data_IF_057093950342
#
_entry.id   IF_057093950342
#
_cell.length_a   1.000
_cell.length_b   1.000
_cell.length_c   1.000
_cell.angle_alpha   90.00
_cell.angle_beta   90.00
_cell.angle_gamma   90.00
#
_symmetry.space_group_name_H-M   'P 1'
#
loop_
_entity.id
_entity.type
_entity.pdbx_description
1 polymer ?
#
# COMPACT_ATOMS: atom_id res chain seq x y z
N UNK A 1 30.65 77.15 9.37
CA UNK A 1 31.03 76.48 8.65
C UNK A 1 30.95 74.60 9.25
N UNK A 2 30.29 73.64 8.40
CA UNK A 2 29.92 72.61 8.53
C UNK A 2 31.70 71.48 8.45
N UNK A 3 31.27 70.58 8.95
CA UNK A 3 31.27 69.10 8.43
C UNK A 3 30.85 67.93 9.44
N UNK A 4 30.06 67.70 9.44
CA UNK A 4 29.32 66.41 9.36
C UNK A 4 29.94 65.38 10.46
N UNK A 5 29.52 65.69 11.18
CA UNK A 5 28.79 63.80 12.18
C UNK A 5 27.84 62.93 11.00
N UNK A 6 28.46 62.38 10.57
CA UNK A 6 27.98 61.18 10.01
C UNK A 6 26.16 60.53 10.71
N UNK A 7 24.98 60.60 10.40
CA UNK A 7 23.78 59.95 10.36
C UNK A 7 24.32 58.57 10.69
N UNK A 8 24.75 57.68 9.82
CA UNK A 8 24.66 56.45 9.38
C UNK A 8 24.47 55.16 10.41
N UNK A 9 25.89 55.85 11.58
CA UNK A 9 25.97 54.87 12.45
C UNK A 9 25.21 54.54 13.78
N UNK A 10 24.30 55.34 13.84
CA UNK A 10 23.10 54.76 15.04
C UNK A 10 21.53 54.48 14.08
N UNK A 11 21.57 53.61 13.06
CA UNK A 11 20.42 52.95 12.56
C UNK A 11 20.67 51.34 12.31
N UNK A 12 20.85 50.95 13.83
CA UNK A 12 21.30 48.89 13.94
C UNK A 12 21.12 48.50 15.15
N UNK A 13 19.85 49.41 16.05
CA UNK A 13 19.24 48.65 17.25
C UNK A 13 18.13 49.57 17.93
N UNK A 14 17.21 49.91 17.13
CA UNK A 14 16.09 49.57 17.31
C UNK A 14 14.88 48.62 17.96
N UNK A 15 14.97 48.14 19.03
CA UNK A 15 14.73 47.24 20.20
C UNK A 15 13.26 47.83 19.91
N UNK A 16 12.49 47.59 19.06
CA UNK A 16 10.67 47.56 19.07
C UNK A 16 9.51 46.44 19.27
N UNK A 17 9.42 46.65 20.12
CA UNK A 17 8.37 45.66 20.90
C UNK A 17 7.68 44.99 19.69
N UNK A 18 8.33 43.45 20.22
CA UNK A 18 7.46 42.08 19.59
C UNK A 18 6.54 42.42 18.17
N UNK A 19 7.29 42.71 17.12
CA UNK A 19 6.72 42.86 15.65
C UNK A 19 7.73 42.43 14.55
N UNK A 20 8.03 41.00 14.52
CA UNK A 20 8.64 39.99 13.63
C UNK A 20 7.86 40.70 12.47
N UNK A 21 8.54 41.59 11.41
CA UNK A 21 8.57 42.16 10.23
C UNK A 21 9.05 40.61 9.67
N UNK A 22 8.33 39.91 9.19
CA UNK A 22 8.36 39.11 8.05
C UNK A 22 8.53 39.53 6.63
N UNK A 23 9.71 40.66 6.25
CA UNK A 23 9.62 41.26 4.77
C UNK A 23 10.19 39.63 4.10
N UNK A 24 8.79 38.73 3.58
CA UNK A 24 9.11 37.43 2.32
C UNK A 24 8.64 38.78 1.23
N UNK A 25 10.30 38.79 0.73
CA UNK A 25 10.25 39.44 -0.56
C UNK A 25 10.16 37.96 -1.11
N UNK A 26 8.82 37.31 -1.37
CA UNK A 26 8.86 36.06 -2.42
C UNK A 26 8.84 36.41 -3.60
N UNK A 27 9.69 36.42 -4.50
CA UNK A 27 9.72 37.14 -5.84
C UNK A 27 8.85 35.91 -6.24
N UNK A 28 7.99 36.49 -7.01
CA UNK A 28 6.02 36.11 -7.52
C UNK A 28 6.65 36.01 -8.95
N UNK A 29 7.60 35.87 -9.85
CA UNK A 29 8.36 35.81 -11.25
C UNK A 29 8.41 34.13 -11.56
N UNK A 30 7.64 33.30 -10.69
CA UNK A 30 8.08 31.91 -11.02
C UNK A 30 6.76 31.31 -11.85
N UNK A 31 7.17 31.03 -13.18
CA UNK A 31 6.27 30.30 -14.02
C UNK A 31 5.52 29.05 -13.21
N UNK A 32 4.76 28.50 -13.65
CA UNK A 32 3.64 27.24 -12.90
C UNK A 32 5.02 25.62 -13.16
N UNK A 33 5.18 25.98 -14.27
CA UNK A 33 5.82 24.73 -14.70
C UNK A 33 7.19 24.52 -14.17
N UNK A 34 7.93 25.55 -13.43
CA UNK A 34 9.39 25.68 -12.83
C UNK A 34 8.92 25.41 -11.18
N UNK A 35 7.95 25.55 -11.29
CA UNK A 35 7.31 25.10 -9.75
C UNK A 35 7.33 23.79 -9.80
N UNK A 36 6.65 23.27 -10.63
CA UNK A 36 6.70 21.79 -10.76
C UNK A 36 8.23 20.78 -10.98
N UNK A 37 8.68 21.71 -11.92
CA UNK A 37 10.20 20.96 -12.13
C UNK A 37 11.27 21.31 -11.53
N UNK A 38 11.25 22.13 -10.37
CA UNK A 38 12.43 22.40 -9.40
C UNK A 38 12.74 21.26 -8.48
N UNK A 39 13.30 20.69 -8.58
CA UNK A 39 14.89 20.10 -7.72
C UNK A 39 14.60 20.21 -6.38
N UNK A 40 13.41 20.20 -5.42
CA UNK A 40 13.22 19.61 -4.09
C UNK A 40 12.43 19.11 -4.04
N UNK A 41 11.51 18.23 -5.47
CA UNK A 41 9.93 18.07 -6.20
C UNK A 41 9.31 17.03 -5.02
N UNK A 42 8.73 17.13 -4.17
CA UNK A 42 7.68 16.28 -3.57
C UNK A 42 7.08 15.13 -4.45
N UNK A 43 7.21 15.21 -6.04
CA UNK A 43 6.94 14.40 -6.79
C UNK A 43 7.82 13.43 -6.45
N UNK A 44 8.90 13.32 -6.71
CA UNK A 44 10.28 12.97 -6.69
C UNK A 44 10.41 11.76 -5.65
N UNK A 45 10.21 12.17 -4.53
CA UNK A 45 10.43 12.13 -2.87
C UNK A 45 8.90 10.83 -3.51
N UNK A 46 7.79 11.42 -3.72
CA UNK A 46 6.68 10.37 -3.87
C UNK A 46 6.86 9.06 -4.38
N UNK A 47 7.50 9.44 -5.62
CA UNK A 47 7.79 8.51 -6.57
C UNK A 47 9.01 7.15 -5.70
N UNK A 48 9.57 8.09 -5.06
CA UNK A 48 10.66 7.10 -4.43
C UNK A 48 9.68 6.25 -3.40
N UNK A 49 9.21 6.69 -2.56
CA UNK A 49 8.22 6.23 -1.53
C UNK A 49 7.32 4.90 -2.23
N UNK A 50 6.63 5.43 -3.44
CA UNK A 50 5.56 4.71 -4.48
C UNK A 50 6.85 3.55 -4.43
N UNK A 51 7.96 3.25 -4.72
CA UNK A 51 8.75 2.48 -5.37
C UNK A 51 9.12 1.70 -3.85
N UNK A 52 9.34 2.34 -3.34
CA UNK A 52 9.25 1.63 -1.93
C UNK A 52 8.49 0.52 -1.13
N UNK A 53 7.06 1.32 -1.26
CA UNK A 53 5.85 0.23 -1.22
C UNK A 53 6.13 -0.39 -1.74
N UNK A 54 5.77 -0.32 -3.45
CA UNK A 54 5.61 -1.44 -4.03
C UNK A 54 6.70 -2.69 -4.23
N UNK A 55 7.95 -2.40 -3.45
CA UNK A 55 8.79 -2.87 -3.23
C UNK A 55 8.64 -4.29 -2.21
N UNK A 56 8.48 -3.23 -1.17
CA UNK A 56 8.16 -4.03 0.85
C UNK A 56 6.81 -4.92 0.14
N UNK A 57 6.11 -4.94 -0.80
CA UNK A 57 4.75 -5.36 -0.95
C UNK A 57 5.19 -6.15 -1.44
N UNK A 58 6.28 -6.57 -2.78
CA UNK A 58 6.34 -7.27 -3.25
C UNK A 58 7.59 -8.58 -2.57
N UNK A 59 8.00 -8.06 -2.15
CA UNK A 59 8.79 -9.40 -0.78
C UNK A 59 7.95 -9.69 0.25
N UNK A 60 7.31 -9.20 1.15
CA UNK A 60 5.74 -9.25 1.55
C UNK A 60 5.13 -10.72 1.14
N UNK A 61 4.89 -10.28 -0.25
CA UNK A 61 4.30 -11.47 -1.15
C UNK A 61 5.04 -12.14 -1.61
N UNK A 62 6.26 -12.69 -1.73
CA UNK A 62 7.43 -13.57 -2.29
C UNK A 62 7.34 -14.38 -0.75
N UNK A 63 7.52 -14.14 0.31
CA UNK A 63 7.42 -14.96 1.74
C UNK A 63 6.39 -15.29 1.72
N UNK A 64 5.01 -14.61 1.86
CA UNK A 64 3.95 -15.43 1.70
C UNK A 64 3.62 -16.51 0.82
N UNK A 65 4.01 -16.31 -0.29
CA UNK A 65 3.67 -17.06 -1.38
C UNK A 65 4.60 -18.30 -1.07
N UNK A 66 5.82 -18.47 -0.51
CA UNK A 66 7.21 -19.25 -0.04
C UNK A 66 6.59 -20.37 0.94
N UNK A 67 6.11 -19.15 2.09
CA UNK A 67 5.31 -19.84 3.61
C UNK A 67 4.16 -21.05 2.75
N UNK A 68 3.02 -20.63 2.56
CA UNK A 68 1.98 -21.02 2.33
C UNK A 68 2.58 -22.01 1.55
N UNK A 69 3.40 -21.92 0.31
CA UNK A 69 3.35 -23.26 -0.44
C UNK A 69 4.26 -24.59 0.52
N UNK A 70 5.26 -23.95 1.33
CA UNK A 70 5.59 -24.81 2.35
C UNK A 70 4.69 -25.67 3.35
N UNK A 71 3.61 -24.26 3.43
CA UNK A 71 2.88 -24.72 4.64
C UNK A 71 1.79 -26.02 4.18
N UNK A 72 1.39 -25.89 2.78
CA UNK A 72 0.61 -26.77 2.06
C UNK A 72 1.16 -27.86 1.52
N UNK A 73 2.90 -27.83 1.61
CA UNK A 73 3.30 -29.05 1.02
C UNK A 73 3.65 -30.02 2.82
N UNK A 74 3.71 -29.37 3.66
CA UNK A 74 4.04 -29.78 5.23
C UNK A 74 2.64 -30.69 5.49
N UNK A 75 1.60 -30.25 5.31
CA UNK A 75 0.63 -30.55 5.48
C UNK A 75 0.55 -31.65 5.40
N UNK A 76 0.05 -33.50 5.68
CA UNK A 76 -0.43 -34.57 5.52
C UNK A 76 -1.69 -34.81 5.22
N UNK A 77 -1.68 -35.09 3.79
CA UNK A 77 -3.03 -34.74 2.78
C UNK A 77 -3.38 -34.04 1.95
N UNK A 78 -2.42 -32.79 1.87
CA UNK A 78 -2.78 -32.08 0.73
C UNK A 78 -2.51 -32.19 -0.42
N UNK A 79 -2.02 -33.75 -0.60
CA UNK A 79 -2.24 -34.28 -2.44
C UNK A 79 -3.52 -35.35 -2.13
N UNK A 80 -4.55 -34.63 -1.40
CA UNK A 80 -5.86 -35.41 -1.44
C UNK A 80 -6.49 -36.72 -2.61
N UNK A 81 -6.02 -35.75 -3.77
CA UNK A 81 -6.39 -36.65 -4.86
C UNK A 81 -5.19 -37.86 -5.11
N UNK A 82 -4.74 -37.81 -4.30
CA UNK A 82 -3.19 -39.29 -4.70
C UNK A 82 -3.90 -39.84 -3.33
N UNK A 83 -4.07 -39.53 -2.53
CA UNK A 83 -4.40 -40.12 -1.70
C UNK A 83 -6.30 -41.37 -1.66
N UNK A 84 -6.53 -40.23 -2.60
CA UNK A 84 -8.05 -41.11 -2.89
C UNK A 84 -7.99 -42.19 -4.01
N UNK A 85 -6.93 -41.92 -4.47
CA UNK A 85 -6.70 -43.39 -5.81
C UNK A 85 -6.06 -44.51 -5.25
N UNK A 86 -7.40 -45.56 -4.71
CA UNK A 86 -7.17 -46.89 -5.01
C UNK A 86 -5.95 -47.39 -5.80
N UNK A 87 -6.09 -47.24 -6.72
CA UNK A 87 -5.31 -47.74 -7.85
C UNK A 87 -3.65 -47.14 -7.75
N UNK A 88 -2.97 -48.36 -7.92
CA UNK A 88 -1.35 -47.52 -7.92
C UNK A 88 -0.43 -47.05 -9.61
N UNK A 89 -1.40 -47.28 -10.61
CA UNK A 89 -1.40 -47.02 -11.61
C UNK A 89 -1.57 -45.73 -12.07
N UNK A 90 -2.86 -45.37 -11.38
CA UNK A 90 -4.09 -43.94 -11.25
C UNK A 90 -3.09 -42.52 -10.62
N UNK A 91 -2.37 -43.03 -9.34
CA UNK A 91 -1.40 -42.19 -8.44
C UNK A 91 -0.17 -42.04 -9.00
N UNK A 92 0.84 -42.99 -9.80
CA UNK A 92 1.45 -42.71 -10.56
C UNK A 92 1.37 -41.40 -11.86
N UNK A 93 0.12 -41.68 -12.50
CA UNK A 93 -0.49 -40.92 -13.69
C UNK A 93 -0.83 -39.87 -12.83
N UNK A 94 -1.44 -39.30 -12.01
CA UNK A 94 -1.94 -37.96 -11.38
C UNK A 94 -0.13 -37.44 -10.94
N UNK A 95 0.44 -37.98 -9.66
CA UNK A 95 1.36 -37.62 -9.48
C UNK A 95 2.74 -37.01 -10.98
N UNK A 96 2.82 -37.63 -12.13
CA UNK A 96 3.46 -37.52 -13.06
C UNK A 96 2.51 -35.90 -14.07
N UNK A 97 1.27 -36.24 -14.06
CA UNK A 97 0.78 -34.66 -14.55
C UNK A 97 0.59 -33.72 -13.80
N UNK A 98 0.77 -33.25 -12.70
CA UNK A 98 1.18 -32.68 -11.27
C UNK A 98 2.13 -32.05 -10.88
N UNK A 99 3.55 -33.10 -11.48
CA UNK A 99 4.78 -32.88 -11.11
C UNK A 99 4.89 -32.89 -9.75
N UNK A 100 4.27 -33.81 -8.56
CA UNK A 100 4.25 -34.29 -7.59
C UNK A 100 5.59 -35.24 -7.47
N UNK A 101 6.31 -35.86 -8.49
CA UNK A 101 7.25 -36.65 -8.57
C UNK A 101 8.58 -35.95 -8.56
N UNK A 102 8.61 -34.78 -9.02
CA UNK A 102 9.62 -33.79 -8.83
C UNK A 102 10.31 -33.17 -7.59
N UNK A 103 11.85 -32.98 -7.20
CA UNK A 103 12.14 -32.28 -6.01
C UNK A 103 11.60 -31.08 -5.80
N UNK A 104 11.36 -31.24 -4.63
CA UNK A 104 10.62 -29.83 -4.02
C UNK A 104 10.57 -28.58 -4.00
N UNK A 105 12.39 -28.42 -4.29
CA UNK A 105 12.80 -26.98 -4.95
C UNK A 105 12.54 -27.28 -6.40
N UNK A 106 12.33 -27.54 -7.69
CA UNK A 106 11.98 -27.60 -8.84
C UNK A 106 10.21 -27.48 -8.79
N UNK A 107 9.42 -28.71 -8.08
CA UNK A 107 8.39 -28.35 -8.00
C UNK A 107 7.51 -26.59 -7.38
N UNK A 108 8.63 -26.13 -6.34
CA UNK A 108 8.20 -24.50 -5.80
C UNK A 108 9.04 -23.64 -7.67
N UNK A 109 10.30 -23.97 -7.68
CA UNK A 109 10.36 -23.18 -9.19
C UNK A 109 9.16 -23.05 -10.36
N UNK A 110 8.84 -24.42 -10.66
CA UNK A 110 7.59 -23.85 -11.68
C UNK A 110 6.55 -23.22 -11.17
N UNK A 111 6.26 -23.58 -10.30
CA UNK A 111 5.15 -22.93 -9.47
C UNK A 111 5.50 -21.26 -9.58
N UNK A 112 6.37 -21.08 -9.08
CA UNK A 112 6.78 -19.31 -9.22
C UNK A 112 6.86 -18.49 -10.29
N UNK A 113 7.47 -19.33 -11.36
CA UNK A 113 7.76 -19.10 -12.71
C UNK A 113 6.43 -19.04 -13.08
N UNK A 114 5.19 -19.64 -13.10
CA UNK A 114 4.06 -19.87 -13.20
C UNK A 114 3.03 -18.87 -13.27
N UNK A 115 3.17 -18.81 -11.41
CA UNK A 115 2.79 -17.51 -11.02
C UNK A 115 3.17 -15.91 -11.45
N UNK A 116 4.54 -15.82 -11.78
CA UNK A 116 4.94 -14.58 -12.16
C UNK A 116 4.46 -14.63 -14.15
N UNK A 117 4.61 -15.86 -14.69
CA UNK A 117 3.51 -15.57 -15.64
C UNK A 117 2.48 -15.05 -15.81
N UNK A 118 1.13 -14.73 -14.55
CA UNK A 118 -0.07 -15.14 -14.49
C UNK A 118 -0.94 -16.28 -14.96
N UNK A 119 0.06 -17.35 -14.94
CA UNK A 119 -0.69 -18.97 -14.72
C UNK A 119 -0.70 -19.51 -13.39
N UNK A 120 -2.01 -19.26 -12.64
CA UNK A 120 -1.67 -20.18 -11.49
C UNK A 120 -2.06 -21.00 -11.15
N UNK A 121 -2.35 -22.00 -12.76
CA UNK A 121 -2.45 -23.17 -12.14
C UNK A 121 -3.48 -24.12 -12.23
N UNK A 122 -3.98 -25.28 -12.69
CA UNK A 122 -5.26 -26.05 -11.81
C UNK A 122 -5.10 -26.43 -10.29
N UNK A 123 -6.69 -26.27 -9.98
CA UNK A 123 -6.55 -26.80 -8.81
C UNK A 123 -6.47 -28.32 -8.21
N UNK A 124 -5.70 -28.02 -7.56
CA UNK A 124 -5.60 -29.29 -6.86
C UNK A 124 -5.39 -30.12 -5.37
N UNK A 125 -6.29 -28.93 -4.10
CA UNK A 125 -7.31 -29.11 -3.27
C UNK A 125 -8.29 -28.38 -3.16
N UNK A 126 -9.25 -27.58 -3.89
CA UNK A 126 -10.95 -27.58 -3.99
C UNK A 126 -11.73 -28.17 -5.33
N UNK A 127 -10.89 -27.64 -6.36
CA UNK A 127 -11.46 -28.20 -7.15
C UNK A 127 -10.75 -29.46 -8.41
N UNK A 128 -10.64 -30.00 -8.40
CA UNK A 128 -9.83 -30.78 -9.66
C UNK A 128 -10.13 -30.66 -10.98
N UNK A 129 -9.05 -30.29 -11.67
CA UNK A 129 -9.14 -29.69 -13.14
C UNK A 129 -9.76 -28.83 -13.80
N UNK A 130 -10.04 -27.74 -12.82
CA UNK A 130 -10.37 -26.41 -13.10
C UNK A 130 -9.31 -25.76 -13.32
N UNK A 131 -9.36 -24.51 -14.46
CA UNK A 131 -8.81 -23.43 -14.29
C UNK A 131 -8.74 -22.56 -13.36
N UNK A 132 -7.44 -22.25 -12.38
CA UNK A 132 -8.22 -21.20 -10.76
C UNK A 132 -8.14 -20.11 -11.48
N UNK A 133 -7.46 -19.48 -12.61
CA UNK A 133 -7.05 -18.66 -13.40
C UNK A 133 -8.47 -17.55 -13.68
N UNK A 134 -9.80 -18.69 -14.23
CA UNK A 134 -10.97 -17.44 -14.29
C UNK A 134 -11.56 -17.48 -13.11
N UNK A 135 -11.28 -17.95 -12.03
CA UNK A 135 -11.97 -18.16 -10.53
C UNK A 135 -11.25 -16.64 -9.88
N UNK A 136 -9.53 -16.62 -10.02
CA UNK A 136 -9.10 -15.18 -9.69
C UNK A 136 -9.46 -14.18 -10.27
N UNK A 137 -10.00 -13.93 -11.56
CA UNK A 137 -9.99 -12.84 -12.07
C UNK A 137 -11.39 -12.59 -11.83
N UNK A 138 -12.53 -13.51 -11.48
CA UNK A 138 -13.66 -12.32 -11.39
C UNK A 138 -13.65 -12.06 -9.74
N UNK A 139 -12.98 -12.98 -8.30
CA UNK A 139 -12.62 -12.74 -7.50
C UNK A 139 -12.08 -11.40 -7.56
N UNK A 140 -10.83 -10.98 -7.95
CA UNK A 140 -10.01 -9.73 -8.26
C UNK A 140 -10.88 -8.67 -8.83
N UNK A 141 -11.26 -8.97 -9.88
CA UNK A 141 -12.39 -7.79 -10.44
C UNK A 141 -13.86 -7.33 -8.92
N UNK A 142 -14.32 -8.12 -8.39
CA UNK A 142 -15.38 -8.02 -7.73
C UNK A 142 -14.50 -7.16 -6.94
N UNK A 143 -13.28 -7.01 -5.76
CA UNK A 143 -12.80 -7.10 -4.83
C UNK A 143 -11.86 -4.98 -5.38
N UNK A 144 -11.97 -5.17 -7.05
CA UNK A 144 -11.24 -4.04 -7.71
C UNK A 144 -12.33 -3.05 -7.57
N UNK A 145 -13.21 -3.27 -7.86
CA UNK A 145 -14.81 -2.55 -7.67
C UNK A 145 -15.29 -2.40 -6.55
N UNK A 146 -14.90 -3.09 -5.32
CA UNK A 146 -14.84 -2.35 -3.93
C UNK A 146 -13.95 -1.43 -3.57
N UNK A 147 -12.85 -1.87 -3.93
CA UNK A 147 -11.73 -0.81 -3.90
C UNK A 147 -11.56 0.28 -4.11
N UNK A 148 -12.33 0.56 -5.75
CA UNK A 148 -12.02 1.61 -5.88
C UNK A 148 -13.57 2.63 -5.45
N UNK A 149 -14.25 1.87 -5.26
CA UNK A 149 -15.62 2.75 -4.44
C UNK A 149 -15.33 3.13 -3.41
N UNK A 150 -14.60 2.38 -2.75
CA UNK A 150 -14.02 2.76 -1.31
C UNK A 150 -13.42 4.12 -1.55
N UNK A 151 -12.18 3.84 -2.07
CA UNK A 151 -11.08 5.12 -2.44
C UNK A 151 -12.10 6.30 -2.94
N UNK A 152 -13.02 6.10 -3.86
CA UNK A 152 -14.05 7.39 -4.67
C UNK A 152 -14.92 8.10 -3.23
N UNK A 153 -15.70 7.02 -2.34
CA UNK A 153 -16.11 7.41 -1.17
C UNK A 153 -15.32 8.64 -0.28
N UNK A 154 -13.98 7.94 -0.39
CA UNK A 154 -13.12 8.40 1.19
C UNK A 154 -12.35 10.00 0.13
N UNK A 155 -12.22 9.73 -0.94
CA UNK A 155 -11.89 11.38 -1.67
C UNK A 155 -12.75 12.04 -1.48
N UNK A 156 -14.53 11.55 -1.60
CA UNK A 156 -15.01 12.43 -2.14
C UNK A 156 -15.57 12.99 -0.48
N UNK A 157 -15.96 11.75 0.61
CA UNK A 157 -16.61 12.66 1.66
C UNK A 157 -15.04 12.80 2.42
N UNK A 158 -13.81 11.64 3.30
CA UNK A 158 -13.06 11.57 3.89
C UNK A 158 -12.05 13.32 3.44
N UNK A 159 -11.30 13.99 2.27
CA UNK A 159 -11.16 14.86 2.31
C UNK A 159 -11.90 16.16 2.52
N UNK A 160 -13.52 16.09 1.54
CA UNK A 160 -14.33 17.17 2.51
C UNK A 160 -14.41 17.53 3.85
N UNK A 161 -14.22 16.35 4.73
CA UNK A 161 -14.78 16.99 5.95
C UNK A 161 -13.41 16.66 6.65
N UNK A 162 -12.32 16.61 6.53
CA UNK A 162 -11.35 16.89 7.07
C UNK A 162 -10.64 18.30 7.09
N UNK A 163 -10.96 18.86 5.55
CA UNK A 163 -10.81 20.12 5.03
C UNK A 163 -11.57 21.01 6.32
N UNK A 164 -12.77 20.79 6.27
CA UNK A 164 -13.74 21.50 7.21
C UNK A 164 -13.25 21.56 8.48
N UNK A 165 -13.03 20.27 9.30
CA UNK A 165 -12.33 20.42 10.47
C UNK A 165 -11.19 20.87 10.62
N UNK A 166 -9.87 21.12 9.76
CA UNK A 166 -9.01 21.84 9.86
C UNK A 166 -9.54 23.25 9.63
N UNK A 167 -10.25 23.65 8.97
CA UNK A 167 -10.80 25.11 8.80
C UNK A 167 -11.23 25.63 10.37
N UNK A 168 -11.71 25.08 11.24
CA UNK A 168 -11.76 25.52 12.58
C UNK A 168 -11.70 24.82 13.70
N UNK A 169 -10.31 24.68 13.84
CA UNK A 169 -9.50 23.89 15.31
C UNK A 169 -9.74 24.23 16.72
N UNK A 170 -10.25 23.34 17.05
CA UNK A 170 -10.71 23.88 18.88
C UNK A 170 -12.36 23.78 18.66
N UNK A 171 -13.10 24.10 17.70
CA UNK A 171 -14.48 24.08 17.60
C UNK A 171 -15.33 22.12 17.52
N UNK A 172 -16.65 22.65 17.74
CA UNK A 172 -17.59 21.51 17.89
C UNK A 172 -17.25 20.07 16.69
N UNK A 173 -16.84 20.81 15.46
CA UNK A 173 -16.81 19.51 14.84
C UNK A 173 -15.32 19.05 15.15
N UNK A 174 -14.42 20.03 15.09
CA UNK A 174 -12.70 19.25 15.63
C UNK A 174 -13.22 18.03 16.53
N UNK A 175 -13.74 18.54 18.22
CA UNK A 175 -13.88 17.55 18.98
C UNK A 175 -14.60 16.46 18.64
N UNK A 176 -15.67 16.48 17.95
CA UNK A 176 -16.48 15.45 17.27
C UNK A 176 -15.76 13.99 17.00
N UNK A 177 -15.13 14.82 15.58
CA UNK A 177 -14.26 14.45 14.79
C UNK A 177 -12.84 13.46 15.26
N UNK A 178 -12.73 14.16 16.41
CA UNK A 178 -11.56 13.26 17.25
C UNK A 178 -11.65 12.48 17.71
N UNK A 179 -13.31 12.96 18.88
CA UNK A 179 -13.49 11.46 19.54
C UNK A 179 -14.03 10.34 18.56
N UNK A 180 -14.60 10.64 17.51
CA UNK A 180 -15.15 9.30 16.46
C UNK A 180 -13.77 8.78 15.85
N UNK A 181 -13.28 9.46 15.66
CA UNK A 181 -11.89 8.82 15.53
C UNK A 181 -11.17 8.09 16.32
N UNK A 182 -11.13 8.59 17.23
CA UNK A 182 -10.58 7.97 18.93
C UNK A 182 -11.44 6.35 19.08
N UNK A 183 -12.60 6.42 18.88
CA UNK A 183 -13.15 5.10 18.74
C UNK A 183 -13.21 4.25 17.66
N UNK A 184 -13.10 4.17 16.68
CA UNK A 184 -12.79 3.68 15.19
C UNK A 184 -11.37 2.98 15.40
N UNK A 185 -10.07 4.52 15.48
CA UNK A 185 -8.95 3.61 16.03
C UNK A 185 -8.53 2.57 17.00
N UNK A 186 -9.72 2.84 18.34
CA UNK A 186 -9.46 2.00 19.59
C UNK A 186 -10.21 0.57 19.03
N UNK A 187 -11.15 0.16 18.54
CA UNK A 187 -11.53 -1.26 18.36
C UNK A 187 -10.23 -2.00 17.27
N UNK A 188 -9.78 -2.40 18.20
CA UNK A 188 -8.73 -3.69 17.59
C UNK A 188 -9.30 -4.85 16.54
N UNK A 189 -8.54 -4.80 15.16
CA UNK A 189 -9.19 -5.87 14.13
C UNK A 189 -9.29 -6.57 15.01
N UNK A 190 -8.68 -7.27 15.92
CA UNK A 190 -8.89 -9.25 16.32
C UNK A 190 -10.15 -8.83 17.12
N UNK A 191 -11.12 -7.87 17.45
CA UNK A 191 -12.27 -8.40 18.52
C UNK A 191 -13.61 -8.82 17.41
N UNK A 192 -13.32 -7.80 16.11
CA UNK A 192 -14.49 -8.22 14.91
C UNK A 192 -13.91 -9.54 14.35
N UNK A 193 -12.59 -10.24 14.47
CA UNK A 193 -12.30 -11.44 13.69
C UNK A 193 -12.96 -12.76 14.65
N UNK A 194 -13.41 -13.23 15.77
CA UNK A 194 -13.68 -13.76 16.89
C UNK A 194 -15.65 -13.88 16.60
N UNK A 195 -16.17 -12.76 16.51
CA UNK A 195 -17.87 -13.22 16.58
C UNK A 195 -18.01 -13.91 14.94
#
# INVERSE_FOLDING_TARGET
MDTQTNPQLKSNAVLSDNKVIFTSSRNKNLNLFQKLTAIDSPLLKAFWKVFKIIFEFLIIGFIVITITFFLINAVPGSNSLVSSAKDANIRAAIEAKYGLNLPLIERYLHYFKNLLSGDFGISLSLFPGQEINTFIWTRFYKSFLVGIFSVFLTVTIGISLGIWVGKNPGGIVDNVSTVLVSIFSSIPSIILLWS
#
